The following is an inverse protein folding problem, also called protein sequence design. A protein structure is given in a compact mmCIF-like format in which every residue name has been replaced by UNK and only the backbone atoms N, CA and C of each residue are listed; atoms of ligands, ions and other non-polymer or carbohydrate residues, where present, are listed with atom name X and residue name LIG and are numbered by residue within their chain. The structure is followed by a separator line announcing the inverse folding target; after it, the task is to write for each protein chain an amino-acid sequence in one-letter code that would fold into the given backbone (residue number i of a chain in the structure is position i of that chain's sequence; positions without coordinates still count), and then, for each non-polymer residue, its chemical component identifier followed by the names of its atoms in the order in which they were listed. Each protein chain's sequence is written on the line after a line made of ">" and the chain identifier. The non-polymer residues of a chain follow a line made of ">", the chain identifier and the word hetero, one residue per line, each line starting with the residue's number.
data_IF_051066898762
#
_entry.id   IF_051066898762
#
_cell.length_a   1.000
_cell.length_b   1.000
_cell.length_c   1.000
_cell.angle_alpha   90.00
_cell.angle_beta   90.00
_cell.angle_gamma   90.00
#
_symmetry.space_group_name_H-M   'P 1'
#
loop_
_entity.id
_entity.type
_entity.pdbx_description
1 polymer ?
#
# COMPACT_ATOMS: atom_id res chain seq x y z
N UNK A 1 -5.39 -12.70 -16.69
CA UNK A 1 -4.73 -10.93 -16.63
C UNK A 1 -4.76 -10.25 -14.69
N UNK A 2 -3.57 -9.66 -14.92
CA UNK A 2 -3.20 -9.21 -13.04
C UNK A 2 -3.99 -7.67 -13.12
N UNK A 3 -3.82 -7.64 -11.97
CA UNK A 3 -4.73 -6.11 -11.54
C UNK A 3 -3.21 -5.81 -10.37
N UNK A 4 -2.74 -4.61 -10.71
CA UNK A 4 -1.81 -4.24 -9.37
C UNK A 4 -2.55 -2.70 -9.32
N UNK A 5 -2.52 -2.13 -7.98
CA UNK A 5 -2.24 -1.07 -7.59
C UNK A 5 -1.34 -0.20 -7.22
N UNK A 6 -1.71 1.27 -7.52
CA UNK A 6 0.02 2.00 -6.85
C UNK A 6 -0.67 2.95 -5.90
N UNK A 7 -0.23 2.37 -4.47
CA UNK A 7 -0.60 2.99 -3.01
C UNK A 7 0.05 2.83 -2.44
N UNK A 8 -0.12 3.61 -1.30
CA UNK A 8 0.56 3.24 0.32
C UNK A 8 -0.55 3.36 1.43
N UNK A 9 -1.80 3.56 0.83
CA UNK A 9 -3.01 3.50 2.25
C UNK A 9 -3.70 1.99 2.13
N UNK A 10 -3.43 1.22 3.34
CA UNK A 10 -4.03 0.23 3.28
C UNK A 10 -5.24 0.20 3.59
N UNK A 11 -6.19 1.01 3.69
CA UNK A 11 -7.59 0.96 3.49
C UNK A 11 -7.97 0.67 1.75
N UNK A 12 -7.46 1.54 1.19
CA UNK A 12 -7.19 1.20 -0.72
C UNK A 12 -6.69 -0.22 -1.32
N UNK A 13 -5.69 -0.63 -0.56
CA UNK A 13 -5.27 -2.24 -0.52
C UNK A 13 -6.18 -3.13 0.01
N UNK A 14 -6.94 -2.78 1.11
CA UNK A 14 -8.36 -3.41 1.71
C UNK A 14 -9.39 -3.91 0.85
N UNK A 15 -9.63 -2.71 0.92
CA UNK A 15 -10.85 -2.26 -0.38
C UNK A 15 -10.66 -3.45 -1.70
N UNK A 16 -9.63 -3.09 -2.34
CA UNK A 16 -9.34 -3.55 -3.72
C UNK A 16 -9.11 -5.10 -3.47
N UNK A 17 -8.57 -5.57 -2.29
CA UNK A 17 -8.95 -7.14 -2.18
C UNK A 17 -10.13 -7.32 -1.60
N UNK A 18 -10.56 -7.05 -0.76
CA UNK A 18 -12.42 -7.25 -0.56
C UNK A 18 -12.93 -7.35 -1.84
N UNK A 19 -12.66 -6.58 -2.87
CA UNK A 19 -13.46 -6.84 -4.14
C UNK A 19 -13.13 -7.86 -4.94
N UNK A 20 -11.85 -8.77 -4.37
CA UNK A 20 -11.52 -10.25 -5.23
C UNK A 20 -10.47 -9.74 -6.59
N UNK A 21 -10.49 -8.14 -6.83
CA UNK A 21 -9.49 -7.59 -7.92
C UNK A 21 -8.12 -7.85 -7.94
N UNK A 22 -6.70 -7.79 -6.60
CA UNK A 22 -6.06 -7.55 -6.45
C UNK A 22 -5.09 -8.25 -6.61
N UNK A 23 -4.26 -8.87 -7.49
CA UNK A 23 -3.14 -9.33 -7.83
C UNK A 23 -1.77 -9.14 -6.65
N UNK A 24 -1.59 -7.53 -6.67
CA UNK A 24 -0.60 -7.34 -5.92
C UNK A 24 -0.28 -5.80 -5.74
N UNK A 25 0.65 -5.36 -5.46
CA UNK A 25 0.55 -3.74 -4.71
C UNK A 25 1.67 -3.09 -5.47
N UNK A 26 2.06 -2.09 -6.22
CA UNK A 26 3.04 -1.13 -6.02
C UNK A 26 2.90 0.20 -5.02
N UNK A 27 4.54 0.49 -4.98
CA UNK A 27 4.29 1.35 -4.26
C UNK A 27 5.91 2.14 -4.33
N UNK A 28 5.49 3.13 -3.87
CA UNK A 28 7.59 4.27 -3.92
C UNK A 28 7.10 5.43 -2.16
N UNK A 29 8.36 5.82 -2.33
CA UNK A 29 8.92 6.85 -1.05
C UNK A 29 7.47 7.71 -1.56
N UNK A 30 7.26 8.23 -2.70
CA UNK A 30 6.45 9.45 -2.88
C UNK A 30 4.87 9.12 -2.32
N UNK A 31 4.50 8.16 -2.71
CA UNK A 31 3.42 7.44 -1.78
C UNK A 31 3.18 7.37 -0.67
N UNK A 32 4.60 6.88 0.01
CA UNK A 32 4.36 6.95 1.48
C UNK A 32 4.40 7.96 2.27
N UNK A 33 5.12 8.89 1.73
CA UNK A 33 5.22 10.43 2.23
C UNK A 33 3.69 11.19 2.02
N UNK A 34 2.88 10.93 0.89
CA UNK A 34 1.61 11.21 1.01
C UNK A 34 0.82 10.62 2.29
N UNK A 35 0.95 9.79 2.47
CA UNK A 35 0.20 9.45 3.31
C UNK A 35 0.84 9.44 4.95
N UNK A 36 1.88 10.37 5.44
CA UNK A 36 2.55 10.49 6.24
C UNK A 36 3.25 9.65 6.90
N UNK A 37 3.69 8.63 5.89
CA UNK A 37 4.52 7.15 6.33
C UNK A 37 5.89 8.31 6.05
N UNK A 38 7.13 8.06 6.72
CA UNK A 38 8.45 8.57 6.61
C UNK A 38 9.55 8.18 7.56
N UNK A 39 10.41 7.70 7.00
CA UNK A 39 11.45 7.13 8.06
C UNK A 39 11.56 5.62 7.86
N UNK A 40 12.72 5.11 8.02
CA UNK A 40 12.82 3.91 7.27
C UNK A 40 12.10 2.67 8.71
N UNK A 41 11.90 3.06 10.06
CA UNK A 41 11.45 2.20 10.90
C UNK A 41 9.93 2.03 10.45
N UNK A 42 9.16 3.35 10.49
CA UNK A 42 7.84 3.85 10.19
C UNK A 42 7.49 3.56 8.89
N UNK A 43 8.59 2.83 7.51
CA UNK A 43 7.83 1.92 7.00
C UNK A 43 7.63 0.57 6.74
N UNK A 44 8.49 0.29 7.54
CA UNK A 44 8.79 -1.44 8.06
C UNK A 44 7.52 -1.61 9.31
N UNK A 45 6.78 -0.46 9.94
CA UNK A 45 6.08 -0.43 10.94
C UNK A 45 4.48 -0.55 10.18
N UNK A 46 4.43 0.11 8.94
CA UNK A 46 3.46 0.54 8.12
C UNK A 46 2.69 -0.95 7.73
N UNK A 47 3.71 -2.13 6.81
CA UNK A 47 2.88 -3.11 6.16
C UNK A 47 3.33 -4.52 7.45
N UNK A 48 3.67 -4.35 8.39
CA UNK A 48 3.76 -6.24 9.22
C UNK A 48 2.23 -5.57 10.25
N UNK A 49 2.01 -4.81 10.48
CA UNK A 49 0.24 -5.15 11.34
C UNK A 49 -0.40 -6.65 10.60
#
# INVERSE_FOLDING_TARGET
>A
MKFFIDTANLKDIKEANDLGVLDGVTTNPSLMAKEGITGADNIIAHYVK
#
